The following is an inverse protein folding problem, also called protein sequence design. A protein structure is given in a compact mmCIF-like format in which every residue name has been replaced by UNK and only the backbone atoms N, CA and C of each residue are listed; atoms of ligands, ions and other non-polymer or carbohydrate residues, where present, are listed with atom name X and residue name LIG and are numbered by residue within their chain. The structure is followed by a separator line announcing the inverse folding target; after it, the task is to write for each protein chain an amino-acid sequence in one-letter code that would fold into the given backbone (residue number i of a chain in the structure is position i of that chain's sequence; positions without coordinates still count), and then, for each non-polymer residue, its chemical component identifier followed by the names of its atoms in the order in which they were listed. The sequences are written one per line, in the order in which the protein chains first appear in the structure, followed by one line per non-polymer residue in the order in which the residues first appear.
data_IF_161553086350
#
_entry.id   IF_161553086350
#
_cell.length_a   1.000
_cell.length_b   1.000
_cell.length_c   1.000
_cell.angle_alpha   90.00
_cell.angle_beta   90.00
_cell.angle_gamma   90.00
#
_symmetry.space_group_name_H-M   'P 1'
#
loop_
_entity.id
_entity.type
_entity.pdbx_description
1 polymer ?
#
# COMPACT_ATOMS: atom_id res chain seq x y z
N UNK A 1 -10.89 29.42 2.72
CA UNK A 1 -9.86 28.57 3.35
C UNK A 1 -9.72 27.58 2.05
N UNK A 2 -8.72 27.90 0.72
CA UNK A 2 -8.95 26.74 -0.04
C UNK A 2 -8.13 25.61 0.23
N UNK A 3 -9.29 24.42 0.67
CA UNK A 3 -8.68 23.29 0.85
C UNK A 3 -7.52 22.65 -0.48
N UNK A 4 -6.99 22.48 -0.47
CA UNK A 4 -6.08 21.33 -0.91
C UNK A 4 -6.02 20.46 -1.06
N UNK A 5 -6.17 19.63 -2.49
CA UNK A 5 -6.00 17.73 -2.59
C UNK A 5 -4.94 17.75 -2.39
N UNK A 6 -4.82 16.07 -1.70
CA UNK A 6 -3.97 15.47 -1.32
C UNK A 6 -3.95 14.50 -2.40
N UNK A 7 -4.55 14.35 -3.25
CA UNK A 7 -4.21 13.49 -4.40
C UNK A 7 -3.10 14.14 -4.97
N UNK A 8 -2.31 12.96 -4.90
CA UNK A 8 -1.30 13.20 -6.16
C UNK A 8 -1.43 12.31 -7.82
N UNK A 9 -1.24 12.66 -8.34
CA UNK A 9 -1.10 12.12 -10.01
C UNK A 9 0.36 11.97 -9.91
N UNK A 10 0.73 10.66 -10.09
CA UNK A 10 2.01 10.22 -9.51
C UNK A 10 2.78 9.99 -11.75
N UNK A 11 1.72 9.91 -12.69
CA UNK A 11 2.30 9.72 -13.69
C UNK A 11 2.86 10.92 -14.29
N UNK A 12 2.88 11.91 -13.97
CA UNK A 12 4.27 13.18 -14.17
C UNK A 12 5.69 12.67 -13.49
N UNK A 13 5.42 11.71 -12.59
CA UNK A 13 7.11 11.86 -11.83
C UNK A 13 8.07 10.82 -12.72
N UNK A 14 9.01 11.77 -13.15
CA UNK A 14 10.16 10.65 -13.54
C UNK A 14 11.51 11.35 -12.91
N UNK A 15 12.25 9.88 -13.24
CA UNK A 15 13.84 9.88 -12.88
C UNK A 15 14.75 9.53 -13.62
N UNK A 16 15.82 10.40 -13.68
CA UNK A 16 17.11 10.07 -14.19
C UNK A 16 17.67 8.90 -14.00
N UNK A 17 18.47 8.48 -14.54
CA UNK A 17 19.25 7.04 -14.54
C UNK A 17 20.02 7.02 -12.90
N UNK A 18 20.68 7.68 -12.65
CA UNK A 18 21.37 8.12 -11.18
C UNK A 18 20.43 8.15 -10.54
N UNK A 19 19.33 8.31 -10.31
CA UNK A 19 17.97 8.11 -9.49
C UNK A 19 17.36 7.16 -9.05
N UNK A 20 16.90 6.53 -10.70
CA UNK A 20 16.43 5.29 -10.52
C UNK A 20 17.46 4.49 -10.04
N UNK A 21 18.99 4.24 -10.31
CA UNK A 21 19.94 3.56 -9.76
C UNK A 21 20.11 3.53 -8.17
N UNK A 22 20.13 4.55 -7.65
CA UNK A 22 20.33 4.60 -6.26
C UNK A 22 18.13 3.75 -5.71
N UNK A 23 17.93 4.33 -6.24
CA UNK A 23 16.20 3.61 -5.64
C UNK A 23 15.82 2.16 -5.91
N UNK A 24 16.72 1.45 -6.74
CA UNK A 24 16.87 0.34 -7.15
C UNK A 24 17.85 -0.80 -6.57
N UNK A 25 18.71 0.40 -5.74
CA UNK A 25 19.78 -0.17 -4.81
C UNK A 25 21.06 -0.91 -5.49
N UNK A 26 21.31 -0.25 -6.92
CA UNK A 26 22.06 -0.61 -7.80
C UNK A 26 22.98 0.58 -9.23
N UNK A 27 23.94 -0.22 -9.33
CA UNK A 27 24.67 0.82 -10.46
C UNK A 27 24.03 1.29 -11.38
N UNK A 28 24.19 2.78 -12.25
CA UNK A 28 23.91 2.74 -13.45
C UNK A 28 24.50 1.96 -14.97
N UNK A 29 25.52 1.47 -14.30
CA UNK A 29 25.61 0.23 -15.89
C UNK A 29 24.63 -1.01 -15.16
N UNK A 30 24.29 -1.28 -14.24
CA UNK A 30 23.57 -2.24 -14.05
C UNK A 30 22.47 -2.08 -14.22
N UNK A 31 21.96 -0.56 -14.31
CA UNK A 31 20.51 -0.52 -14.80
C UNK A 31 20.49 -0.59 -15.78
N UNK A 32 21.00 -0.14 -16.96
CA UNK A 32 21.20 -0.46 -18.32
C UNK A 32 21.18 -1.65 -18.82
N UNK A 33 21.99 -1.86 -18.24
CA UNK A 33 22.08 -3.63 -18.56
C UNK A 33 20.56 -4.30 -18.37
N UNK A 34 19.76 -4.02 -17.24
CA UNK A 34 18.95 -4.83 -16.87
C UNK A 34 17.66 -4.18 -17.65
N UNK A 35 17.77 -2.80 -18.14
CA UNK A 35 16.81 -2.41 -18.79
C UNK A 35 17.00 -3.05 -20.50
N UNK A 36 18.07 -3.38 -21.19
CA UNK A 36 18.13 -3.93 -22.44
C UNK A 36 18.04 -5.49 -22.45
N UNK A 37 18.26 -5.89 -21.17
CA UNK A 37 17.89 -7.00 -21.18
C UNK A 37 16.73 -7.74 -20.59
N UNK A 38 15.68 -6.85 -19.91
CA UNK A 38 14.27 -6.72 -20.03
C UNK A 38 13.44 -6.65 -21.18
N UNK A 39 13.84 -6.29 -21.78
CA UNK A 39 13.17 -5.21 -23.04
C UNK A 39 11.99 -4.28 -22.64
N UNK A 40 12.28 -4.06 -21.23
CA UNK A 40 11.28 -2.95 -20.67
C UNK A 40 11.53 -1.00 -21.38
N UNK A 41 10.23 -0.86 -22.55
CA UNK A 41 10.19 0.46 -22.73
C UNK A 41 10.39 1.38 -21.60
N UNK A 42 11.81 2.17 -21.76
CA UNK A 42 11.88 3.46 -20.83
C UNK A 42 11.75 4.44 -21.73
N UNK A 43 10.96 5.69 -21.22
CA UNK A 43 10.77 6.53 -22.25
C UNK A 43 12.21 7.25 -22.39
N UNK A 44 12.46 8.12 -23.56
CA UNK A 44 13.45 9.11 -23.52
C UNK A 44 13.11 10.57 -23.98
N UNK A 45 13.95 11.26 -22.83
CA UNK A 45 13.61 12.80 -23.28
C UNK A 45 14.15 13.27 -24.54
N UNK A 46 14.07 14.01 -25.49
CA UNK A 46 14.42 14.55 -26.64
C UNK A 46 14.38 13.34 -27.70
N UNK A 47 13.66 12.70 -27.62
CA UNK A 47 13.40 11.43 -28.90
C UNK A 47 13.42 12.34 -30.17
N UNK A 48 12.79 12.94 -30.47
CA UNK A 48 12.79 13.82 -31.62
C UNK A 48 13.69 14.78 -31.97
N UNK A 49 14.71 14.91 -31.60
CA UNK A 49 15.69 15.77 -31.03
C UNK A 49 16.80 14.98 -31.66
N UNK A 50 17.23 14.94 -32.84
CA UNK A 50 19.15 14.11 -33.54
C UNK A 50 20.28 14.79 -32.97
N UNK A 51 19.77 16.34 -31.89
CA UNK A 51 21.01 16.48 -32.01
C UNK A 51 21.09 16.73 -30.25
N UNK A 52 20.06 16.04 -29.72
CA UNK A 52 20.32 16.26 -27.87
C UNK A 52 20.55 14.98 -27.67
N UNK A 53 21.15 14.67 -26.90
CA UNK A 53 21.14 13.77 -25.67
C UNK A 53 20.15 12.84 -25.22
N UNK A 54 19.90 11.87 -26.19
CA UNK A 54 18.47 11.05 -25.23
C UNK A 54 18.65 10.59 -24.02
N UNK A 55 18.21 10.91 -22.78
CA UNK A 55 17.94 10.80 -21.85
C UNK A 55 16.87 9.75 -21.18
N UNK A 56 17.07 8.85 -20.86
CA UNK A 56 16.42 7.69 -19.71
C UNK A 56 15.67 8.35 -18.74
N UNK A 57 14.21 8.22 -19.09
CA UNK A 57 13.01 8.79 -17.95
C UNK A 57 12.53 7.71 -17.75
N UNK A 58 12.62 7.05 -15.97
CA UNK A 58 11.65 5.97 -15.21
C UNK A 58 11.07 7.02 -14.79
N UNK A 59 9.72 6.40 -14.75
CA UNK A 59 8.05 6.81 -14.06
C UNK A 59 8.57 5.73 -12.96
N UNK A 60 7.65 5.71 -12.02
CA UNK A 60 7.00 4.59 -11.38
C UNK A 60 7.12 3.99 -10.72
N UNK A 61 6.10 3.51 -12.20
CA UNK A 61 5.48 1.66 -12.46
C UNK A 61 6.86 1.26 -13.39
N UNK A 62 7.42 1.83 -14.06
CA UNK A 62 8.66 0.94 -14.91
C UNK A 62 9.63 0.72 -13.72
N UNK A 63 9.96 1.46 -12.65
CA UNK A 63 10.68 1.30 -12.00
C UNK A 63 10.44 -0.18 -10.61
N UNK A 64 9.45 -0.04 -10.43
CA UNK A 64 8.72 -1.56 -9.60
C UNK A 64 8.65 -2.86 -10.83
N UNK A 65 8.06 -2.29 -12.35
CA UNK A 65 8.28 -3.74 -13.18
C UNK A 65 9.97 -4.06 -13.28
N UNK A 66 10.79 -2.94 -13.23
CA UNK A 66 12.04 -3.57 -13.76
C UNK A 66 12.96 -4.41 -12.31
N UNK A 67 12.00 -4.15 -11.11
CA UNK A 67 12.38 -4.80 -9.70
C UNK A 67 11.61 -5.99 -9.68
N UNK A 68 10.61 -6.06 -10.30
CA UNK A 68 10.08 -7.37 -10.10
C UNK A 68 10.31 -8.53 -11.07
N UNK A 69 11.11 -7.91 -12.60
CA UNK A 69 11.95 -8.25 -13.26
C UNK A 69 13.04 -9.17 -12.78
N UNK A 70 13.74 -8.34 -12.44
CA UNK A 70 15.46 -8.58 -11.32
C UNK A 70 14.95 -9.46 -10.64
N UNK A 71 13.83 -9.78 -9.51
CA UNK A 71 13.13 -10.54 -9.03
C UNK A 71 13.15 -11.99 -9.74
N UNK A 72 12.31 -12.11 -10.72
CA UNK A 72 11.87 -13.06 -11.55
C UNK A 72 13.01 -13.85 -12.60
N UNK A 73 14.34 -13.22 -12.54
CA UNK A 73 15.37 -13.47 -12.82
C UNK A 73 16.56 -14.08 -11.84
N UNK A 74 16.02 -14.12 -10.47
CA UNK A 74 16.73 -14.78 -9.42
C UNK A 74 18.11 -13.83 -9.19
N UNK A 75 18.19 -12.56 -9.47
CA UNK A 75 19.38 -11.59 -8.93
C UNK A 75 18.82 -10.83 -7.37
N UNK A 76 17.08 -11.12 -7.43
CA UNK A 76 16.67 -11.12 -5.74
C UNK A 76 16.67 -12.15 -5.32
N UNK A 77 16.89 -13.08 -4.20
CA UNK A 77 16.69 -14.26 -3.66
C UNK A 77 15.73 -14.18 -2.73
N UNK A 78 14.34 -14.62 -2.57
CA UNK A 78 13.51 -13.86 -1.53
C UNK A 78 12.20 -15.09 -1.89
N UNK A 79 12.35 -16.62 -1.60
CA UNK A 79 11.42 -17.54 -1.49
C UNK A 79 10.60 -17.13 -0.53
N UNK A 80 9.28 -16.14 -1.14
CA UNK A 80 8.38 -16.17 -0.19
C UNK A 80 6.96 -17.18 -0.49
N UNK A 81 6.67 -18.05 0.55
CA UNK A 81 5.18 -18.85 0.50
C UNK A 81 4.01 -18.03 0.93
N UNK A 82 3.03 -17.75 -0.21
CA UNK A 82 2.23 -16.80 0.24
C UNK A 82 2.16 -15.81 1.28
N UNK A 83 1.34 -14.75 1.21
CA UNK A 83 1.28 -13.02 1.26
C UNK A 83 1.99 -13.33 3.37
N UNK A 84 3.02 -12.68 3.38
CA UNK A 84 3.24 -12.13 5.03
C UNK A 84 2.75 -11.19 4.95
N UNK A 85 2.39 -11.16 6.43
CA UNK A 85 1.47 -9.94 7.16
C UNK A 85 2.01 -8.86 7.96
N UNK A 86 2.59 -7.58 7.67
CA UNK A 86 3.52 -6.76 8.32
C UNK A 86 2.50 -5.98 9.40
N UNK A 87 2.45 -5.86 10.79
CA UNK A 87 1.45 -4.94 11.32
C UNK A 87 2.15 -3.73 11.71
N UNK A 88 2.44 -2.66 11.73
CA UNK A 88 2.68 -1.50 11.83
C UNK A 88 2.03 -0.32 12.85
N UNK A 89 2.46 -1.06 14.57
CA UNK A 89 1.52 -0.71 15.18
C UNK A 89 2.68 -0.41 16.70
N UNK A 90 1.76 0.95 17.20
CA UNK A 90 2.37 1.33 18.67
C UNK A 90 1.47 2.05 19.09
N UNK A 91 0.81 1.99 20.59
CA UNK A 91 0.12 2.95 21.22
C UNK A 91 0.23 4.12 21.45
N UNK A 92 0.71 4.80 20.59
CA UNK A 92 1.36 6.22 20.99
C UNK A 92 1.19 6.88 19.38
N UNK A 93 0.87 8.55 19.72
CA UNK A 93 0.21 9.00 18.21
C UNK A 93 1.54 9.55 17.72
N UNK A 94 2.13 10.00 16.70
CA UNK A 94 3.61 11.02 16.23
C UNK A 94 5.10 10.09 16.80
N UNK A 95 4.34 8.99 16.29
CA UNK A 95 5.36 7.94 16.06
C UNK A 95 6.17 7.54 14.94
N UNK A 96 5.53 7.89 13.81
CA UNK A 96 5.96 7.38 12.60
C UNK A 96 5.54 6.23 11.96
N UNK A 97 4.35 5.86 12.29
CA UNK A 97 3.85 4.39 12.11
C UNK A 97 3.63 4.40 10.34
N UNK A 98 2.76 5.58 10.21
CA UNK A 98 2.03 5.40 8.55
C UNK A 98 3.22 5.86 7.79
N UNK A 99 4.16 6.70 8.32
CA UNK A 99 5.60 6.84 7.19
C UNK A 99 6.61 5.61 7.21
N UNK A 100 6.65 5.01 8.57
CA UNK A 100 7.43 3.57 8.38
C UNK A 100 6.17 2.22 7.66
N UNK A 101 4.92 2.74 7.51
CA UNK A 101 4.44 1.54 7.14
C UNK A 101 4.37 1.93 5.15
N UNK A 102 4.28 3.22 4.85
CA UNK A 102 4.46 3.57 3.24
C UNK A 102 5.95 2.75 3.41
N UNK A 103 7.24 3.41 4.01
CA UNK A 103 8.06 3.24 3.43
C UNK A 103 8.28 1.61 3.21
N UNK A 104 8.18 1.09 3.99
CA UNK A 104 7.99 -0.90 4.06
C UNK A 104 7.85 -0.84 2.89
N UNK A 105 6.24 -0.60 2.30
CA UNK A 105 5.88 -0.84 1.39
C UNK A 105 6.14 -1.05 0.40
N UNK A 106 6.92 0.26 -0.53
CA UNK A 106 7.52 0.92 -1.45
C UNK A 106 8.91 0.39 -1.44
N UNK A 107 9.76 0.16 -0.01
CA UNK A 107 11.01 -0.96 0.03
C UNK A 107 11.01 -2.08 -0.31
N UNK A 108 10.15 -2.75 -0.21
CA UNK A 108 9.63 -4.13 -0.06
C UNK A 108 9.14 -4.27 -2.21
N UNK A 109 8.58 -3.05 -2.48
CA UNK A 109 8.42 -3.58 -3.96
C UNK A 109 9.20 -2.90 -4.61
N UNK A 110 10.49 -2.19 -4.28
CA UNK A 110 11.67 -2.03 -5.11
C UNK A 110 12.52 -3.29 -5.14
N UNK A 111 12.61 -3.98 -4.03
CA UNK A 111 12.72 -5.29 -3.70
C UNK A 111 12.45 -6.61 -4.56
N UNK A 112 11.46 -6.18 -5.32
CA UNK A 112 10.38 -6.59 -6.27
C UNK A 112 10.00 -7.54 -5.79
N UNK A 113 9.51 -7.50 -4.64
CA UNK A 113 7.95 -8.13 -3.98
C UNK A 113 6.34 -7.15 -4.24
N UNK A 114 5.49 -7.74 -4.35
CA UNK A 114 4.42 -7.70 -4.71
C UNK A 114 3.72 -7.33 -3.34
N UNK A 115 3.30 -6.11 -3.18
CA UNK A 115 2.76 -5.38 -1.56
C UNK A 115 1.56 -4.67 -1.98
N UNK A 116 0.96 -5.45 -1.21
CA UNK A 116 -0.55 -4.63 -0.65
C UNK A 116 -0.38 -3.98 0.61
N UNK A 117 -0.89 -2.62 0.43
CA UNK A 117 -0.96 -2.11 2.11
C UNK A 117 -2.24 -1.72 1.82
N UNK A 118 -2.52 -1.62 3.04
CA UNK A 118 -3.82 -1.47 4.15
C UNK A 118 -4.08 -0.35 5.40
N UNK A 119 -4.93 0.53 5.03
CA UNK A 119 -4.78 1.45 5.91
C UNK A 119 -6.00 0.87 7.00
N UNK A 120 -5.76 0.88 7.81
CA UNK A 120 -6.50 0.37 9.17
C UNK A 120 -7.26 1.32 10.17
N UNK A 121 -6.77 3.04 10.01
CA UNK A 121 -6.78 4.01 10.68
C UNK A 121 -8.01 4.99 9.89
N UNK A 122 -9.20 5.16 10.73
CA UNK A 122 -9.79 6.13 10.41
C UNK A 122 -9.16 7.74 9.77
N UNK A 123 -8.01 7.81 10.71
CA UNK A 123 -7.64 8.93 10.29
C UNK A 123 -7.32 9.18 8.68
N UNK A 124 -7.02 7.70 8.11
CA UNK A 124 -6.88 8.14 6.89
C UNK A 124 -5.52 8.18 6.43
N UNK A 125 -4.76 8.50 7.37
CA UNK A 125 -3.42 8.73 6.94
C UNK A 125 -2.32 8.28 6.07
N UNK A 126 -2.15 6.96 5.99
CA UNK A 126 -1.95 6.38 5.10
C UNK A 126 -2.04 6.54 3.35
N UNK A 127 -3.70 6.67 3.33
CA UNK A 127 -4.57 7.04 2.47
C UNK A 127 -4.03 7.88 1.71
N UNK A 128 -3.54 9.22 2.75
CA UNK A 128 -3.48 10.70 2.23
C UNK A 128 -2.39 10.33 1.76
N UNK A 129 -1.16 10.04 2.49
CA UNK A 129 0.49 9.68 2.64
C UNK A 129 0.48 9.38 0.87
N UNK A 130 -0.29 8.61 0.53
CA UNK A 130 -0.45 7.67 -0.68
C UNK A 130 -0.76 9.15 -1.77
N UNK A 131 -1.90 9.51 -1.43
CA UNK A 131 -2.21 10.26 -2.51
C UNK A 131 -3.70 10.82 -2.31
N UNK A 132 -4.36 9.78 -2.09
CA UNK A 132 -5.94 9.96 -1.83
C UNK A 132 -6.73 10.99 -1.09
N UNK A 133 -7.84 11.19 -1.51
CA UNK A 133 -8.53 11.93 -1.23
C UNK A 133 -9.73 11.29 -0.06
N UNK A 134 -9.43 11.14 1.02
CA UNK A 134 -10.47 10.28 2.13
C UNK A 134 -11.35 10.88 2.65
N UNK A 135 -11.49 12.46 2.53
CA UNK A 135 -12.48 12.82 3.17
C UNK A 135 -13.52 13.86 2.19
N UNK A 136 -13.34 13.58 0.97
CA UNK A 136 -14.18 13.71 0.26
C UNK A 136 -15.47 13.11 -0.43
N UNK A 137 -16.50 12.93 -0.76
CA UNK A 137 -17.65 12.01 -1.29
C UNK A 137 -17.16 12.02 -2.92
N UNK A 138 -17.97 11.25 -3.36
CA UNK A 138 -17.41 10.66 -5.10
C UNK A 138 -18.22 12.23 -5.89
N UNK A 139 -19.87 12.80 -5.11
CA UNK A 139 -20.14 13.55 -5.85
C UNK A 139 -19.50 14.80 -5.71
N UNK A 140 -18.56 14.93 -4.60
CA UNK A 140 -17.81 16.48 -4.40
C UNK A 140 -16.61 16.43 -5.58
N UNK A 141 -16.08 15.36 -6.01
CA UNK A 141 -14.92 15.04 -6.49
C UNK A 141 -14.86 16.38 -7.98
N UNK A 142 -15.82 16.79 -8.01
CA UNK A 142 -15.18 17.62 -9.94
C UNK A 142 -15.44 18.87 -8.89
N UNK A 143 -16.42 18.88 -8.08
CA UNK A 143 -16.12 20.86 -7.59
C UNK A 143 -14.74 20.79 -7.10
N UNK A 144 -14.13 19.68 -6.88
CA UNK A 144 -12.65 20.52 -6.89
C UNK A 144 -11.49 19.85 -7.91
N UNK A 145 -12.34 19.74 -9.16
CA UNK A 145 -11.35 19.09 -10.24
C UNK A 145 -10.61 17.89 -9.79
N UNK A 146 -11.44 16.83 -9.15
CA UNK A 146 -10.70 15.74 -9.08
C UNK A 146 -11.61 14.74 -9.60
N UNK A 147 -10.97 13.58 -10.71
CA UNK A 147 -11.47 12.61 -10.84
C UNK A 147 -11.84 11.41 -9.65
N UNK A 148 -12.78 10.59 -10.08
CA UNK A 148 -12.88 9.71 -9.33
C UNK A 148 -12.16 8.61 -8.26
N UNK A 149 -11.40 8.53 -9.44
CA UNK A 149 -10.44 7.38 -8.83
C UNK A 149 -9.24 8.36 -7.69
N UNK A 150 -9.42 9.40 -7.59
CA UNK A 150 -8.91 10.36 -6.43
C UNK A 150 -9.45 10.20 -4.85
N UNK A 151 -11.12 9.80 -5.11
CA UNK A 151 -11.69 9.61 -3.67
C UNK A 151 -11.91 8.27 -3.42
N UNK A 152 -12.03 8.13 -1.72
CA UNK A 152 -12.05 6.89 -1.48
C UNK A 152 -13.74 6.78 -1.47
N UNK A 153 -13.98 5.61 -2.66
CA UNK A 153 -15.34 5.14 -2.50
C UNK A 153 -15.53 3.97 -1.86
N UNK A 154 -14.24 3.29 -1.30
CA UNK A 154 -14.92 1.80 -0.68
C UNK A 154 -13.51 1.83 -0.01
N UNK A 155 -13.77 0.90 1.39
CA UNK A 155 -12.50 0.83 2.01
C UNK A 155 -12.90 -0.86 2.82
N UNK A 156 -11.52 -0.84 3.36
CA UNK A 156 -11.61 -2.47 3.77
C UNK A 156 -12.63 -2.66 4.54
N UNK A 157 -13.51 -1.90 5.05
CA UNK A 157 -14.79 -2.55 5.78
C UNK A 157 -15.82 -3.34 5.00
N UNK A 158 -15.88 -3.27 3.44
CA UNK A 158 -16.30 -3.79 2.21
C UNK A 158 -16.31 -5.61 2.40
N UNK A 159 -14.85 -5.52 2.27
CA UNK A 159 -14.66 -6.43 2.55
C UNK A 159 -14.49 -7.81 3.98
N UNK A 160 -14.64 -6.79 4.90
CA UNK A 160 -14.87 -7.79 6.67
C UNK A 160 -16.33 -7.23 6.69
N UNK A 161 -17.25 -6.50 6.49
CA UNK A 161 -18.67 -6.52 6.93
C UNK A 161 -19.43 -7.49 6.54
N UNK A 162 -19.37 -7.62 4.81
CA UNK A 162 -20.66 -8.82 3.94
C UNK A 162 -19.62 -10.49 5.09
N UNK A 163 -18.39 -10.52 5.34
CA UNK A 163 -17.32 -11.51 5.47
C UNK A 163 -17.91 -12.27 6.89
N UNK A 164 -18.73 -11.12 7.57
CA UNK A 164 -19.11 -11.19 8.82
C UNK A 164 -20.37 -11.35 8.49
N UNK A 165 -21.24 -11.49 7.51
CA UNK A 165 -22.66 -11.19 7.60
C UNK A 165 -23.32 -10.34 7.20
N UNK A 166 -22.88 -9.11 7.37
CA UNK A 166 -23.12 -7.95 7.28
C UNK A 166 -23.52 -7.17 6.01
N UNK A 167 -24.30 -6.85 5.01
CA UNK A 167 -24.64 -5.82 3.70
C UNK A 167 -24.42 -7.19 2.57
N UNK A 168 -24.19 -6.77 1.94
CA UNK A 168 -23.89 -7.38 0.24
C UNK A 168 -22.21 -7.36 0.20
N UNK A 169 -21.57 -8.79 -0.73
CA UNK A 169 -20.80 -8.38 -1.69
C UNK A 169 -20.56 -7.72 -2.79
N UNK A 170 -20.85 -6.37 -3.04
CA UNK A 170 -20.90 -5.64 -4.22
C UNK A 170 -19.33 -5.65 -4.33
N UNK A 171 -19.00 -6.12 -5.96
CA UNK A 171 -17.88 -6.17 -6.64
C UNK A 171 -16.77 -5.19 -5.41
N UNK A 172 -15.66 -5.87 -5.00
CA UNK A 172 -14.72 -5.09 -4.40
C UNK A 172 -13.72 -4.85 -5.34
N UNK A 173 -14.43 -4.48 -6.91
CA UNK A 173 -13.28 -4.04 -8.05
C UNK A 173 -12.53 -2.96 -7.88
N UNK A 174 -12.94 -1.71 -7.37
CA UNK A 174 -12.57 -0.70 -6.71
C UNK A 174 -12.23 -0.27 -5.65
N UNK A 175 -11.99 -1.52 -4.68
CA UNK A 175 -11.00 -1.31 -3.57
C UNK A 175 -9.84 -1.14 -3.49
N UNK A 176 -9.20 -1.70 -4.43
CA UNK A 176 -8.07 -1.46 -4.77
C UNK A 176 -7.22 -0.49 -4.95
N UNK A 177 -6.37 0.39 -5.02
CA UNK A 177 -6.19 1.79 -5.59
C UNK A 177 -4.88 1.39 -5.82
N UNK A 178 -4.05 2.06 -7.15
CA UNK A 178 -2.88 1.78 -7.61
C UNK A 178 -1.85 3.46 -7.55
N UNK A 179 -1.51 3.84 -6.37
CA UNK A 179 -0.90 5.09 -6.27
C UNK A 179 -0.04 5.34 -7.40
N UNK A 180 0.90 4.39 -7.67
CA UNK A 180 1.95 4.29 -8.13
C UNK A 180 2.50 2.99 -9.67
N UNK A 181 0.95 2.94 -10.29
CA UNK A 181 0.56 2.56 -11.22
C UNK A 181 0.20 0.37 -10.97
N UNK A 182 0.50 -0.09 -12.00
CA UNK A 182 -0.30 -1.65 -11.82
C UNK A 182 1.01 -2.08 -11.20
N UNK A 183 2.65 -1.93 -11.14
CA UNK A 183 3.33 -2.62 -10.67
C UNK A 183 4.48 -2.14 -9.09
N UNK A 184 3.56 -0.80 -8.81
CA UNK A 184 3.96 -0.25 -7.66
C UNK A 184 3.25 -0.84 -6.38
N UNK A 185 3.29 -0.55 -5.15
CA UNK A 185 2.57 -1.40 -4.30
C UNK A 185 0.85 -0.90 -4.46
N UNK A 186 0.11 -1.91 -4.08
CA UNK A 186 -1.28 -1.38 -4.53
C UNK A 186 -2.01 -0.94 -3.00
N UNK A 187 -3.05 -0.15 -2.69
CA UNK A 187 -3.62 0.20 -1.52
C UNK A 187 -4.89 -0.21 -1.03
N UNK A 188 -5.48 -0.44 -0.05
CA UNK A 188 -6.46 -0.54 0.52
C UNK A 188 -6.79 0.59 1.42
N UNK A 189 -7.93 1.85 0.67
CA UNK A 189 -7.74 3.25 1.32
C UNK A 189 -8.64 2.70 1.96
N UNK A 190 -8.43 3.83 3.07
CA UNK A 190 -9.76 4.02 4.84
C UNK A 190 -9.87 5.28 4.23
N UNK A 191 -11.19 5.56 5.42
CA UNK A 191 -11.82 6.67 5.42
C UNK A 191 -12.67 6.36 7.00
N UNK A 192 -13.89 7.55 7.21
CA UNK A 192 -14.33 7.88 8.19
C UNK A 192 -15.30 6.41 8.51
N UNK A 193 -15.85 5.66 7.17
CA UNK A 193 -16.66 4.72 7.02
C UNK A 193 -16.11 3.34 7.46
N UNK A 194 -14.55 3.26 7.79
CA UNK A 194 -14.12 2.22 8.58
C UNK A 194 -14.52 2.18 9.60
N UNK A 195 -15.04 2.30 10.66
CA UNK A 195 -15.62 2.16 11.68
C UNK A 195 -16.82 1.40 11.86
N UNK A 196 -17.72 1.46 11.02
CA UNK A 196 -18.40 0.40 11.01
C UNK A 196 -18.17 -1.31 11.00
N UNK A 197 -16.45 -1.33 10.33
CA UNK A 197 -16.37 -2.55 10.04
C UNK A 197 -15.64 -2.83 11.84
N UNK A 198 -15.24 -2.34 12.28
CA UNK A 198 -15.25 -2.43 13.82
C UNK A 198 -16.55 -2.56 14.87
N UNK A 199 -17.25 -1.65 14.72
CA UNK A 199 -19.23 -2.39 14.76
C UNK A 199 -19.46 -3.75 14.26
N UNK A 200 -19.32 -3.84 13.04
CA UNK A 200 -20.07 -4.89 12.35
C UNK A 200 -19.08 -6.28 13.27
N UNK A 201 -17.70 -5.86 13.68
CA UNK A 201 -16.94 -7.35 13.98
C UNK A 201 -17.27 -7.37 15.76
N UNK A 202 -17.37 -6.50 15.48
CA UNK A 202 -18.14 -6.49 17.74
C UNK A 202 -19.11 -7.22 18.22
N UNK A 203 -19.91 -6.95 17.04
CA UNK A 203 -21.45 -7.62 17.16
C UNK A 203 -21.67 -9.18 16.20
N UNK A 204 -20.30 -9.71 15.84
CA UNK A 204 -19.86 -11.11 15.40
C UNK A 204 -19.84 -12.01 16.69
N UNK A 205 -19.91 -13.43 15.79
CA UNK A 205 -19.73 -14.41 17.23
C UNK A 205 -18.26 -14.98 17.13
N UNK A 206 -17.61 -15.50 17.56
CA UNK A 206 -16.54 -16.47 17.91
C UNK A 206 -15.23 -15.50 18.05
N UNK A 207 -13.96 -15.86 18.22
CA UNK A 207 -12.97 -15.36 18.37
C UNK A 207 -12.47 -13.63 17.20
N UNK A 208 -13.02 -12.94 17.46
CA UNK A 208 -12.99 -11.51 17.03
C UNK A 208 -11.90 -11.54 16.87
N UNK A 209 -10.70 -11.55 17.15
CA UNK A 209 -9.32 -11.37 17.42
C UNK A 209 -8.73 -12.00 16.11
N UNK A 210 -9.31 -12.95 15.65
CA UNK A 210 -8.53 -14.35 15.36
C UNK A 210 -9.45 -13.65 13.75
N UNK A 211 -10.55 -13.06 13.35
CA UNK A 211 -11.49 -13.06 12.31
C UNK A 211 -10.48 -12.52 11.15
N UNK A 212 -9.76 -11.37 11.29
CA UNK A 212 -8.80 -10.98 10.01
C UNK A 212 -8.09 -12.01 9.61
N UNK A 213 -7.21 -12.91 10.29
CA UNK A 213 -6.17 -14.06 10.13
C UNK A 213 -6.56 -14.48 9.23
N UNK A 214 -8.12 -15.38 9.82
CA UNK A 214 -9.11 -16.08 8.65
C UNK A 214 -9.45 -15.61 7.47
N UNK A 215 -9.85 -14.30 7.42
CA UNK A 215 -10.36 -13.61 6.03
C UNK A 215 -9.14 -13.29 5.46
N UNK A 216 -8.15 -13.16 5.57
CA UNK A 216 -6.79 -12.74 4.88
C UNK A 216 -5.99 -14.33 4.65
N UNK A 217 -6.17 -15.41 5.11
CA UNK A 217 -5.79 -16.79 5.03
C UNK A 217 -7.32 -17.37 4.18
N UNK A 218 -7.84 -17.14 4.04
CA UNK A 218 -9.46 -17.38 2.71
C UNK A 218 -8.98 -16.80 1.80
N UNK A 219 -9.00 -15.26 1.83
CA UNK A 219 -8.39 -14.74 0.18
C UNK A 219 -7.41 -14.76 -0.19
N UNK A 220 -5.93 -15.51 0.55
CA UNK A 220 -4.84 -16.00 0.11
C UNK A 220 -4.90 -16.75 -0.57
N UNK A 221 -6.11 -18.08 -0.98
CA UNK A 221 -6.94 -19.22 -1.49
C UNK A 221 -8.09 -19.09 -1.89
N UNK A 222 -8.05 -17.24 -2.66
CA UNK A 222 -9.45 -17.16 -3.37
C UNK A 222 -10.50 -17.82 -3.41
N UNK A 223 -10.89 -17.85 -1.76
CA UNK A 223 -12.23 -17.79 -1.32
C UNK A 223 -13.13 -16.86 -0.71
N UNK A 224 -13.04 -15.58 -0.62
CA UNK A 224 -13.29 -14.41 -1.22
C UNK A 224 -13.77 -13.86 -1.96
N UNK A 225 -15.01 -13.81 -2.64
CA UNK A 225 -15.54 -13.45 -3.69
C UNK A 225 -15.34 -11.87 -3.75
N UNK A 226 -14.70 -11.98 -4.84
CA UNK A 226 -13.73 -10.61 -5.64
C UNK A 226 -13.03 -10.00 -5.04
N UNK A 227 -12.21 -10.76 -3.59
CA UNK A 227 -11.22 -10.20 -2.91
C UNK A 227 -10.57 -11.77 -2.99
N UNK A 228 -9.72 -11.53 -4.15
CA UNK A 228 -8.07 -11.99 -3.90
C UNK A 228 -6.75 -11.74 -4.15
N UNK A 229 -6.18 -11.92 -2.64
CA UNK A 229 -4.54 -11.43 -2.36
C UNK A 229 -3.43 -12.86 -2.74
N UNK A 230 -3.77 -13.60 -3.60
CA UNK A 230 -2.84 -14.56 -3.72
C UNK A 230 -1.68 -14.33 -4.44
N UNK A 231 -1.96 -12.96 -5.36
CA UNK A 231 -0.64 -12.63 -6.11
C UNK A 231 0.11 -11.77 -5.36
N UNK A 232 -0.38 -11.36 -4.28
CA UNK A 232 0.83 -10.39 -3.45
C UNK A 232 1.73 -11.19 -2.44
N UNK A 233 2.95 -10.62 -2.03
CA UNK A 233 3.65 -11.30 -1.46
C UNK A 233 4.04 -11.19 -0.32
N UNK A 234 3.37 -10.05 0.40
CA UNK A 234 3.40 -9.04 1.47
C UNK A 234 2.07 -8.42 1.60
N UNK A 235 1.74 -8.44 2.81
CA UNK A 235 0.96 -7.42 2.96
C UNK A 235 1.07 -7.02 4.20
N UNK A 236 0.97 -5.14 4.32
CA UNK A 236 1.45 -3.89 5.29
C UNK A 236 0.26 -3.34 5.57
N UNK A 237 -0.11 -3.16 7.04
CA UNK A 237 -1.11 -2.98 7.75
C UNK A 237 -0.69 -2.03 8.66
N UNK A 238 -0.93 -0.41 8.43
CA UNK A 238 -1.05 0.89 9.18
C UNK A 238 -1.88 0.92 9.76
N UNK A 239 -2.05 0.64 11.73
CA UNK A 239 -2.72 0.19 12.29
C UNK A 239 -3.30 1.40 13.15
N UNK A 240 -4.18 1.65 13.68
CA UNK A 240 -4.67 3.03 14.28
C UNK A 240 -3.65 3.11 15.42
N UNK A 241 -3.60 4.33 16.23
CA UNK A 241 -3.07 4.16 17.36
C UNK A 241 -3.33 3.90 19.02
N UNK A 242 -4.29 3.29 18.71
CA UNK A 242 -4.95 2.73 20.13
C UNK A 242 -5.18 1.35 20.37
N UNK A 243 -5.83 0.89 21.47
CA UNK A 243 -6.05 -0.74 21.62
C UNK A 243 -7.38 -0.93 21.19
N UNK A 244 -8.03 -1.12 19.82
CA UNK A 244 -9.43 -1.37 19.11
C UNK A 244 -9.38 -2.47 18.85
N UNK A 245 -10.75 -2.91 18.42
CA UNK A 245 -10.75 -4.11 17.62
C UNK A 245 -10.23 -4.39 16.63
N UNK A 246 -10.24 -3.61 16.18
CA UNK A 246 -8.87 -3.21 14.63
C UNK A 246 -7.46 -3.47 14.44
N UNK A 247 -7.19 -3.19 15.76
CA UNK A 247 -5.74 -3.04 16.29
C UNK A 247 -5.62 -4.70 16.51
N UNK A 248 -6.12 -4.51 17.54
CA UNK A 248 -6.31 -6.04 17.99
C UNK A 248 -5.95 -7.16 16.64
N UNK A 249 -7.45 -7.45 15.84
CA UNK A 249 -6.86 -8.73 14.66
C UNK A 249 -5.57 -8.36 13.91
N UNK A 250 -5.32 -6.65 13.72
CA UNK A 250 -4.36 -6.58 12.86
C UNK A 250 -2.77 -7.53 13.29
N UNK A 251 -2.50 -7.31 14.99
CA UNK A 251 -1.91 -7.78 15.59
C UNK A 251 -1.76 -8.93 15.83
N UNK A 252 -3.03 -9.86 15.80
CA UNK A 252 -3.40 -11.71 15.88
C UNK A 252 -3.43 -12.05 14.56
N UNK A 253 -3.84 -11.30 13.28
CA UNK A 253 -3.36 -12.06 11.66
C UNK A 253 -1.38 -11.87 11.38
N UNK A 254 -0.82 -10.78 11.62
CA UNK A 254 0.76 -10.47 12.00
C UNK A 254 1.52 -11.40 12.22
N UNK A 255 2.38 -11.93 10.97
CA UNK A 255 3.14 -12.54 11.20
C UNK A 255 4.89 -11.90 11.21
N UNK A 256 4.92 -10.36 11.14
CA UNK A 256 5.80 -9.45 11.57
C UNK A 256 5.35 -8.29 12.10
N UNK A 257 5.36 -7.74 13.39
CA UNK A 257 5.00 -6.48 14.54
C UNK A 257 6.34 -5.76 14.13
N UNK A 258 5.78 -4.60 13.48
CA UNK A 258 6.87 -3.32 13.41
C UNK A 258 6.29 -1.88 14.35
N UNK A 259 7.17 -2.01 15.58
CA UNK A 259 6.62 -0.51 16.34
C UNK A 259 7.64 0.64 16.44
N UNK A 260 7.11 1.64 15.72
CA UNK A 260 8.30 2.40 15.30
C UNK A 260 7.96 3.31 16.58
N UNK A 261 9.34 3.71 17.91
CA UNK A 261 9.89 4.44 18.74
C UNK A 261 10.46 5.44 18.35
N UNK A 262 10.23 6.45 19.30
CA UNK A 262 10.64 7.80 19.38
C UNK A 262 11.73 7.48 20.63
N UNK A 263 13.13 7.55 20.22
CA UNK A 263 14.11 7.74 21.30
C UNK A 263 14.20 8.93 22.66
N UNK A 264 12.58 8.81 23.27
CA UNK A 264 12.60 9.84 24.14
C UNK A 264 11.99 9.29 25.21
N UNK A 265 12.18 9.56 26.78
CA UNK A 265 11.49 8.81 27.54
C UNK A 265 10.34 8.52 28.06
N UNK A 266 9.52 9.05 27.09
CA UNK A 266 8.40 8.29 27.04
C UNK A 266 7.77 6.88 26.14
N UNK A 267 9.11 7.09 24.99
CA UNK A 267 8.96 6.27 23.34
C UNK A 267 9.16 4.79 24.42
N UNK A 268 10.66 4.75 25.26
CA UNK A 268 11.02 3.68 26.13
C UNK A 268 10.15 3.00 26.77
N UNK A 269 9.02 3.64 27.22
CA UNK A 269 7.25 3.24 28.54
C UNK A 269 6.76 2.77 28.02
N UNK A 270 6.72 3.21 26.24
CA UNK A 270 5.54 2.52 25.50
C UNK A 270 5.46 1.09 25.31
N UNK A 271 7.07 0.64 25.27
CA UNK A 271 7.34 -0.72 24.40
C UNK A 271 6.62 -1.69 25.48
N UNK A 272 7.03 -1.53 26.67
CA UNK A 272 6.52 -2.36 27.73
C UNK A 272 5.04 -2.40 28.28
N UNK A 273 4.25 -1.68 28.02
CA UNK A 273 2.65 -2.15 27.80
C UNK A 273 2.00 -2.65 27.01
#
# INVERSE_FOLDING_TARGET
MILRSTYSDTSGLQYRLRAASALLGITDNTTKKYVDESGIRVRRANEDDAKAVAVRLFDPDTLFKLAQWRRAKHYIKTPLKGPYVVAVHIVKGGTGKTTTAAEIALHLQLAGMKVLAIDLDVQSNLTQYMGYEADLELKDAEAFNLTSEAVVGKTFAHVVCPYVGRGTTDSVGELIKKPFGEHGPHLIPSDANLGDMEYAVSASKGARELLLRKLLAEAAQGKIPGFDISKYDVIVMDCPPNVSMTSTMALASADIIVAPVRLDAFGVKGLGR
#
